data_IF_747514120562
#
_entry.id   IF_747514120562
#
_cell.length_a   1.000
_cell.length_b   1.000
_cell.length_c   1.000
_cell.angle_alpha   90.00
_cell.angle_beta   90.00
_cell.angle_gamma   90.00
#
_symmetry.space_group_name_H-M   'P 1'
#
loop_
_entity.id
_entity.type
_entity.pdbx_description
1 polymer ?
#
# COMPACT_ATOMS: atom_id res chain seq x y z
N UNK A 1 54.94 -11.67 25.15
CA UNK A 1 54.74 -10.20 25.65
C UNK A 1 56.12 -9.16 24.33
N UNK A 2 55.61 -8.46 23.18
CA UNK A 2 54.39 -7.64 23.71
C UNK A 2 54.58 -6.84 22.09
N UNK A 3 53.71 -7.21 21.00
CA UNK A 3 52.83 -5.56 20.66
C UNK A 3 53.49 -4.18 20.64
N UNK A 4 53.92 -4.05 19.22
CA UNK A 4 53.16 -2.71 18.85
C UNK A 4 53.56 -2.64 16.88
N UNK A 5 52.65 -2.43 16.51
CA UNK A 5 52.29 -1.68 15.33
C UNK A 5 52.20 -0.12 15.11
N UNK A 6 52.86 0.31 14.39
CA UNK A 6 52.55 1.59 14.19
C UNK A 6 52.37 1.70 12.68
N UNK A 7 51.34 2.21 12.26
CA UNK A 7 50.69 3.38 11.48
C UNK A 7 51.39 3.71 10.23
N UNK A 8 50.72 3.14 8.98
CA UNK A 8 50.27 4.05 7.89
C UNK A 8 48.95 3.37 7.15
N UNK A 9 48.11 4.41 7.21
CA UNK A 9 46.87 4.46 6.55
C UNK A 9 45.68 5.04 6.80
N UNK A 10 45.54 6.33 7.50
CA UNK A 10 44.16 6.83 7.39
C UNK A 10 43.96 8.32 6.61
N UNK A 11 44.05 7.94 5.52
CA UNK A 11 43.76 9.39 4.32
C UNK A 11 42.82 8.83 3.45
N UNK A 12 41.99 8.10 3.68
CA UNK A 12 40.51 7.60 2.34
C UNK A 12 39.66 7.95 2.79
N UNK A 13 39.11 8.92 4.23
CA UNK A 13 37.66 8.74 4.49
C UNK A 13 36.83 10.20 4.05
N UNK A 14 38.03 11.50 4.20
CA UNK A 14 37.80 12.89 3.57
C UNK A 14 37.15 13.25 2.46
N UNK A 15 37.99 12.50 1.45
CA UNK A 15 37.70 12.70 0.48
C UNK A 15 36.35 11.80 -0.10
N UNK A 16 36.04 11.08 0.13
CA UNK A 16 34.74 9.91 0.03
C UNK A 16 33.39 10.88 0.21
N UNK A 17 34.30 11.33 1.11
CA UNK A 17 33.12 11.99 2.10
C UNK A 17 32.55 13.67 1.28
N UNK A 18 33.90 14.32 0.68
CA UNK A 18 33.79 15.40 0.16
C UNK A 18 32.64 15.03 -1.33
N UNK A 19 33.14 13.74 -1.75
CA UNK A 19 32.38 13.61 -3.14
C UNK A 19 31.27 13.22 -3.22
N UNK A 20 30.38 12.46 -2.23
CA UNK A 20 29.51 12.32 -1.62
C UNK A 20 28.50 13.21 -1.60
N UNK A 21 29.22 14.21 -0.68
CA UNK A 21 28.21 15.68 -0.30
C UNK A 21 28.34 16.57 -1.72
N UNK A 22 29.52 16.54 -2.80
CA UNK A 22 29.40 17.03 -3.86
C UNK A 22 28.32 16.44 -5.10
N UNK A 23 27.68 14.83 -5.00
CA UNK A 23 27.28 14.22 -5.27
C UNK A 23 25.71 14.35 -5.19
N UNK A 24 25.41 14.46 -3.95
CA UNK A 24 24.31 14.63 -3.28
C UNK A 24 23.53 16.17 -3.15
N UNK A 25 24.98 17.49 -3.29
CA UNK A 25 24.38 18.88 -3.76
C UNK A 25 24.01 18.90 -5.15
N UNK A 26 24.56 17.88 -5.98
CA UNK A 26 24.44 18.29 -7.51
C UNK A 26 22.97 17.37 -7.70
N UNK A 27 22.42 16.24 -6.99
CA UNK A 27 21.43 16.03 -7.29
C UNK A 27 19.79 16.81 -7.07
N UNK A 28 20.37 17.26 -5.66
CA UNK A 28 19.84 18.54 -5.17
C UNK A 28 19.16 19.37 -5.89
N UNK A 29 20.57 20.01 -6.53
CA UNK A 29 20.04 20.86 -7.61
C UNK A 29 19.38 20.60 -8.89
N UNK A 30 19.94 19.66 -9.06
CA UNK A 30 18.59 18.87 -10.43
C UNK A 30 17.25 18.70 -10.22
N UNK A 31 17.32 18.49 -8.99
CA UNK A 31 15.17 18.22 -8.26
C UNK A 31 15.28 19.49 -8.44
N UNK A 32 15.87 20.70 -7.57
CA UNK A 32 15.43 22.22 -7.78
C UNK A 32 14.95 22.85 -9.16
N UNK A 33 15.80 22.62 -10.31
CA UNK A 33 15.56 22.93 -11.46
C UNK A 33 14.46 22.36 -11.65
N UNK A 34 14.37 21.29 -11.90
CA UNK A 34 12.99 20.46 -12.61
C UNK A 34 12.42 20.78 -11.90
N UNK A 35 11.78 21.01 -10.65
CA UNK A 35 11.03 21.49 -9.56
C UNK A 35 10.10 23.29 -10.39
N UNK A 36 11.25 23.58 -10.31
CA UNK A 36 11.03 25.20 -11.26
C UNK A 36 10.52 25.20 -12.52
N UNK A 37 11.09 24.49 -13.22
CA UNK A 37 10.57 24.64 -14.58
C UNK A 37 9.56 23.75 -14.17
N UNK A 38 9.18 22.81 -13.53
CA UNK A 38 7.79 22.63 -13.61
C UNK A 38 6.47 23.37 -12.85
N UNK A 39 6.98 23.80 -12.15
CA UNK A 39 6.36 25.11 -11.35
C UNK A 39 6.44 26.55 -12.37
N UNK A 40 6.87 26.73 -13.26
CA UNK A 40 7.02 27.10 -14.44
C UNK A 40 5.90 27.27 -15.15
N UNK A 41 5.92 26.01 -15.87
CA UNK A 41 4.80 25.66 -16.46
C UNK A 41 3.37 25.54 -15.94
N UNK A 42 3.32 25.84 -14.82
CA UNK A 42 2.01 25.65 -14.04
C UNK A 42 1.21 26.74 -14.21
N UNK A 43 1.94 28.07 -14.48
CA UNK A 43 1.76 29.32 -14.34
C UNK A 43 1.00 29.71 -16.25
N UNK A 44 1.32 28.72 -16.74
CA UNK A 44 -0.13 29.26 -17.76
C UNK A 44 -0.76 28.22 -17.88
N UNK A 45 -1.14 27.20 -17.79
CA UNK A 45 -2.61 26.21 -17.86
C UNK A 45 -3.43 26.13 -17.07
N UNK A 46 -4.28 27.02 -17.82
CA UNK A 46 -5.43 26.31 -17.05
C UNK A 46 -6.70 25.26 -17.16
N UNK A 47 -7.07 24.71 -16.40
CA UNK A 47 -7.81 23.68 -15.65
C UNK A 47 -8.01 22.67 -16.58
N UNK A 48 -6.80 21.57 -16.87
CA UNK A 48 -6.35 20.22 -17.79
C UNK A 48 -6.24 19.53 -16.80
N UNK A 49 -6.74 17.75 -16.83
CA UNK A 49 -6.25 16.76 -16.35
C UNK A 49 -4.62 16.58 -16.06
N UNK A 50 -4.01 17.16 -17.10
CA UNK A 50 -2.46 17.65 -16.80
C UNK A 50 -2.09 18.22 -15.44
N UNK A 51 -3.04 19.11 -15.07
CA UNK A 51 -2.52 19.77 -13.88
C UNK A 51 -2.72 18.94 -12.63
N UNK A 52 -3.53 17.92 -12.43
CA UNK A 52 -3.91 17.01 -11.18
C UNK A 52 -2.05 16.01 -11.58
N UNK A 53 -1.60 16.05 -12.35
CA UNK A 53 -0.82 15.14 -12.46
C UNK A 53 0.66 16.08 -12.72
N UNK A 54 0.61 17.31 -12.91
CA UNK A 54 1.87 18.18 -12.32
C UNK A 54 1.56 18.44 -10.95
N UNK A 55 0.72 18.54 -10.24
CA UNK A 55 0.60 18.64 -8.74
C UNK A 55 0.81 17.40 -7.97
N UNK A 56 0.40 16.09 -8.77
CA UNK A 56 1.48 14.83 -7.93
C UNK A 56 2.46 14.53 -8.05
N UNK A 57 3.23 15.31 -8.89
CA UNK A 57 4.54 15.28 -9.50
C UNK A 57 5.30 16.15 -8.40
N UNK A 58 4.31 17.74 -8.56
CA UNK A 58 5.00 18.36 -7.60
C UNK A 58 5.10 18.43 -6.43
N UNK A 59 4.12 17.70 -5.75
CA UNK A 59 3.98 16.88 -4.14
C UNK A 59 5.15 15.85 -3.68
N UNK A 60 5.35 15.03 -5.14
CA UNK A 60 6.45 13.87 -4.66
C UNK A 60 7.37 14.56 -4.56
N UNK A 61 8.24 15.40 -5.65
CA UNK A 61 9.42 15.80 -5.51
C UNK A 61 9.34 16.67 -4.32
N UNK A 62 8.36 17.25 -3.72
CA UNK A 62 8.39 18.30 -2.16
C UNK A 62 8.84 17.55 -1.39
N UNK A 63 8.15 15.93 -1.15
CA UNK A 63 8.18 15.31 0.04
C UNK A 63 9.58 14.60 -0.05
N UNK A 64 10.11 14.54 -1.10
CA UNK A 64 11.87 13.92 -1.27
C UNK A 64 12.37 14.79 -0.85
N UNK A 65 12.40 16.12 -1.48
CA UNK A 65 13.01 17.63 -0.92
C UNK A 65 13.02 17.55 0.68
N UNK A 66 12.28 17.58 1.35
CA UNK A 66 12.03 17.54 2.57
C UNK A 66 12.89 16.10 3.12
N UNK A 67 13.02 15.21 2.83
CA UNK A 67 13.45 13.65 3.36
C UNK A 67 14.99 14.13 2.84
N UNK A 68 15.54 14.71 1.99
CA UNK A 68 16.69 15.43 1.87
C UNK A 68 17.30 16.55 2.46
N UNK A 69 16.18 17.05 2.80
CA UNK A 69 16.68 18.53 3.68
C UNK A 69 16.63 18.27 5.32
N UNK A 70 16.47 17.59 5.67
CA UNK A 70 16.54 17.10 6.91
C UNK A 70 17.70 16.36 7.48
N UNK A 71 18.28 16.25 6.21
CA UNK A 71 19.93 15.33 6.39
C UNK A 71 20.74 15.74 7.58
N UNK A 72 20.39 16.33 8.25
CA UNK A 72 21.49 16.64 9.88
C UNK A 72 21.94 15.74 10.68
N UNK A 73 20.72 14.47 10.47
CA UNK A 73 20.78 13.32 11.50
C UNK A 73 20.59 12.39 11.24
N UNK A 74 20.70 12.06 9.43
CA UNK A 74 21.41 10.35 9.87
C UNK A 74 21.42 10.24 7.86
N UNK A 75 23.19 10.60 7.94
CA UNK A 75 24.37 9.79 7.22
C UNK A 75 23.93 8.85 6.71
N UNK A 76 23.00 7.76 7.39
CA UNK A 76 22.77 6.36 7.19
C UNK A 76 21.96 5.77 6.52
N UNK A 77 20.56 6.85 6.34
CA UNK A 77 19.83 6.71 5.12
C UNK A 77 20.23 6.86 3.77
N UNK A 78 20.84 8.11 3.55
CA UNK A 78 21.40 8.58 2.46
C UNK A 78 22.01 7.60 1.72
N UNK A 79 22.60 7.14 2.63
CA UNK A 79 23.89 5.36 2.07
C UNK A 79 22.78 4.60 1.43
N UNK A 80 21.71 4.40 2.43
CA UNK A 80 21.34 3.22 1.93
C UNK A 80 20.39 3.40 0.90
N UNK A 81 19.64 4.97 0.10
CA UNK A 81 19.06 5.32 -0.84
C UNK A 81 19.63 5.49 -1.90
N UNK A 82 21.15 5.66 -2.16
CA UNK A 82 22.39 5.97 -2.66
C UNK A 82 22.57 4.42 -3.57
N UNK A 83 22.59 3.33 -2.19
CA UNK A 83 22.78 1.86 -2.68
C UNK A 83 21.81 1.27 -3.34
N UNK A 84 20.62 1.39 -3.28
CA UNK A 84 19.37 0.98 -3.30
C UNK A 84 18.70 1.04 -5.11
N UNK A 85 19.25 1.95 -5.41
CA UNK A 85 19.43 2.37 -6.93
C UNK A 85 17.88 2.15 -7.07
N UNK A 86 16.84 2.86 -6.51
CA UNK A 86 15.62 3.33 -7.00
C UNK A 86 16.09 4.02 -8.72
N UNK A 87 15.34 3.54 -9.49
CA UNK A 87 15.55 3.46 -10.56
C UNK A 87 15.01 4.91 -11.31
N UNK A 88 15.16 6.06 -10.20
CA UNK A 88 14.04 7.33 -10.20
C UNK A 88 13.78 7.67 -11.42
N UNK A 89 15.13 8.08 -12.03
CA UNK A 89 15.60 8.47 -13.44
C UNK A 89 14.85 7.98 -14.22
N UNK A 90 15.12 6.49 -14.21
CA UNK A 90 13.91 6.10 -15.04
C UNK A 90 12.60 6.09 -15.16
N UNK A 91 11.92 5.60 -14.08
CA UNK A 91 10.78 6.09 -13.57
C UNK A 91 9.91 7.48 -13.62
N UNK A 92 10.66 8.02 -13.63
CA UNK A 92 10.88 9.35 -14.49
C UNK A 92 10.78 9.65 -15.97
N UNK A 93 11.52 9.12 -16.52
CA UNK A 93 11.82 8.59 -17.85
C UNK A 93 10.64 8.02 -18.60
N UNK A 94 9.84 6.96 -17.79
CA UNK A 94 9.00 6.51 -18.22
C UNK A 94 7.80 7.15 -18.07
N UNK A 95 7.70 8.26 -16.78
CA UNK A 95 6.38 8.73 -16.71
C UNK A 95 6.85 9.74 -17.76
N UNK A 96 7.50 10.51 -18.07
CA UNK A 96 8.14 11.56 -19.31
C UNK A 96 7.28 10.58 -20.57
N UNK A 97 8.34 9.43 -21.18
CA UNK A 97 7.63 9.11 -22.34
C UNK A 97 6.52 8.32 -22.60
N UNK A 98 5.78 8.00 -21.34
CA UNK A 98 4.22 8.09 -21.31
C UNK A 98 3.73 9.47 -21.16
N UNK A 99 3.78 10.55 -21.36
CA UNK A 99 3.82 11.72 -22.10
C UNK A 99 3.98 12.20 -23.63
N UNK A 100 4.79 11.34 -23.59
CA UNK A 100 5.53 11.55 -25.40
C UNK A 100 4.81 11.09 -26.48
N UNK A 101 4.00 9.66 -25.72
CA UNK A 101 3.98 8.90 -26.94
C UNK A 101 2.16 8.75 -27.50
N UNK A 102 1.16 9.82 -26.72
CA UNK A 102 0.13 9.79 -27.59
C UNK A 102 -0.29 11.32 -28.10
N UNK A 103 -0.43 11.68 -29.44
CA UNK A 103 -0.99 12.69 -29.92
C UNK A 103 -2.81 12.55 -29.58
N UNK A 104 -3.38 13.22 -29.14
CA UNK A 104 -4.54 13.31 -28.38
C UNK A 104 -5.21 13.80 -29.78
N UNK A 105 -6.24 13.09 -30.72
CA UNK A 105 -7.10 14.03 -31.25
C UNK A 105 -7.74 14.72 -30.80
N UNK A 106 -7.96 16.05 -31.47
CA UNK A 106 -8.51 17.15 -31.10
C UNK A 106 -10.01 16.62 -30.71
N UNK A 107 -10.93 16.91 -29.75
CA UNK A 107 -12.19 17.11 -29.38
C UNK A 107 -13.01 17.16 -30.85
N UNK A 108 -13.65 17.02 -31.28
CA UNK A 108 -15.09 17.64 -32.43
C UNK A 108 -15.53 18.28 -31.68
N UNK A 109 -15.50 19.49 -32.97
CA UNK A 109 -16.32 21.18 -32.68
C UNK A 109 -17.65 20.63 -32.75
N UNK A 110 -17.88 21.78 -31.80
CA UNK A 110 -19.56 21.46 -31.05
C UNK A 110 -20.62 21.39 -32.34
N UNK A 111 -21.28 20.46 -32.14
CA UNK A 111 -22.82 20.87 -32.34
C UNK A 111 -23.89 20.97 -31.01
N UNK A 112 -24.15 22.73 -31.19
CA UNK A 112 -25.21 22.87 -31.27
C UNK A 112 -26.32 22.62 -32.33
N UNK A 113 -27.71 21.73 -31.59
CA UNK A 113 -28.74 22.00 -32.66
C UNK A 113 -29.16 21.23 -33.51
N UNK A 114 -30.30 20.76 -32.77
CA UNK A 114 -30.90 19.45 -33.97
C UNK A 114 -32.55 18.26 -32.95
N UNK A 115 -33.14 18.79 -32.79
CA UNK A 115 -34.39 18.32 -32.71
C UNK A 115 -34.74 16.66 -32.68
N UNK A 116 -35.69 16.38 -31.42
CA UNK A 116 -36.44 15.21 -31.67
C UNK A 116 -36.79 14.73 -32.84
N UNK A 117 -37.13 13.37 -32.67
CA UNK A 117 -37.70 12.37 -32.83
C UNK A 117 -38.54 11.14 -31.98
N UNK A 118 -39.65 11.47 -31.57
CA UNK A 118 -40.34 10.43 -30.73
C UNK A 118 -40.75 8.88 -31.45
N UNK A 119 -40.69 7.67 -31.00
CA UNK A 119 -41.42 6.74 -31.17
C UNK A 119 -41.73 5.80 -29.61
N UNK A 120 -43.01 6.10 -29.55
CA UNK A 120 -43.80 5.12 -28.67
C UNK A 120 -44.08 3.37 -28.87
N UNK A 121 -43.99 2.65 -28.10
CA UNK A 121 -45.19 1.85 -28.27
C UNK A 121 -45.46 1.19 -27.02
N UNK A 122 -46.15 1.00 -26.10
CA UNK A 122 -46.70 0.46 -25.22
C UNK A 122 -46.46 -1.21 -25.14
N UNK A 123 -46.55 -1.61 -24.52
CA UNK A 123 -48.05 -2.66 -23.82
C UNK A 123 -47.47 -3.58 -22.40
N UNK A 124 -48.36 -3.58 -21.38
CA UNK A 124 -48.14 -3.69 -20.17
C UNK A 124 -48.60 -5.59 -19.87
N UNK A 125 -48.33 -5.79 -18.98
CA UNK A 125 -49.24 -6.40 -17.29
C UNK A 125 -48.21 -7.67 -16.48
N UNK A 126 -48.17 -7.05 -15.62
CA UNK A 126 -48.51 -8.20 -13.99
C UNK A 126 -48.23 -9.76 -14.24
N UNK A 127 -47.55 -10.15 -13.10
CA UNK A 127 -47.74 -10.58 -11.86
C UNK A 127 -46.58 -11.05 -11.04
N UNK A 128 -46.73 -10.79 -10.42
CA UNK A 128 -45.88 -11.76 -8.96
C UNK A 128 -46.67 -13.07 -8.62
N UNK A 129 -46.03 -14.34 -8.11
CA UNK A 129 -46.04 -14.33 -6.92
C UNK A 129 -44.64 -15.68 -6.71
N UNK A 130 -44.07 -15.26 -5.56
CA UNK A 130 -43.48 -15.54 -5.07
C UNK A 130 -42.61 -17.57 -5.36
N UNK A 131 -41.60 -17.69 -5.03
CA UNK A 131 -40.83 -18.73 -3.71
C UNK A 131 -40.40 -19.80 -4.86
N UNK A 132 -39.16 -20.44 -4.49
CA UNK A 132 -38.50 -21.55 -4.06
C UNK A 132 -37.94 -21.81 -5.78
N UNK A 133 -36.69 -21.59 -6.23
CA UNK A 133 -35.33 -22.79 -6.18
C UNK A 133 -33.89 -21.78 -6.58
N UNK A 134 -33.13 -22.76 -5.73
CA UNK A 134 -32.03 -23.55 -5.83
C UNK A 134 -31.49 -22.81 -7.01
N UNK A 135 -30.22 -22.13 -7.25
CA UNK A 135 -29.54 -22.19 -7.77
C UNK A 135 -27.94 -21.36 -7.53
N UNK A 136 -26.94 -21.82 -7.11
CA UNK A 136 -25.64 -22.61 -7.45
C UNK A 136 -24.89 -21.43 -7.65
N UNK A 137 -24.26 -21.04 -6.61
CA UNK A 137 -23.02 -20.40 -6.45
C UNK A 137 -22.05 -20.98 -7.91
N UNK A 138 -21.97 -19.74 -8.36
CA UNK A 138 -21.13 -19.61 -9.61
C UNK A 138 -19.30 -19.86 -9.19
N UNK A 139 -18.37 -20.46 -8.91
CA UNK A 139 -17.37 -20.60 -8.82
C UNK A 139 -16.52 -19.94 -10.12
N UNK A 140 -16.39 -19.07 -10.48
CA UNK A 140 -16.06 -19.00 -11.45
C UNK A 140 -14.14 -18.74 -11.22
N UNK A 141 -14.00 -19.87 -11.48
CA UNK A 141 -12.72 -20.38 -11.48
C UNK A 141 -11.88 -20.29 -13.05
N UNK A 142 -11.03 -19.20 -13.23
CA UNK A 142 -10.27 -19.32 -14.24
C UNK A 142 -9.60 -20.33 -14.88
N UNK A 143 -10.45 -21.22 -16.12
CA UNK A 143 -10.16 -22.15 -16.30
C UNK A 143 -8.98 -22.45 -17.17
N UNK A 144 -7.44 -22.56 -16.19
CA UNK A 144 -6.67 -22.80 -17.46
C UNK A 144 -5.65 -23.99 -16.36
N UNK A 145 -6.40 -25.42 -16.74
CA UNK A 145 -5.62 -26.06 -16.16
C UNK A 145 -4.75 -26.33 -16.75
N UNK A 146 -2.94 -25.87 -16.64
CA UNK A 146 -1.92 -26.41 -16.56
C UNK A 146 -1.22 -27.17 -15.09
N UNK A 147 -1.36 -27.96 -14.97
CA UNK A 147 -1.14 -29.10 -14.36
C UNK A 147 0.44 -28.94 -13.12
N UNK A 148 -0.05 -27.71 -12.54
CA UNK A 148 1.25 -27.43 -11.94
C UNK A 148 1.15 -27.91 -10.35
N UNK A 149 1.45 -29.11 -10.72
CA UNK A 149 1.59 -30.29 -9.09
C UNK A 149 2.96 -30.34 -8.84
N UNK A 150 4.51 -29.71 -9.90
CA UNK A 150 5.42 -29.48 -9.49
C UNK A 150 5.98 -28.02 -9.16
N UNK A 151 5.05 -26.60 -9.19
CA UNK A 151 5.45 -25.82 -8.81
C UNK A 151 5.13 -25.34 -7.10
N UNK A 152 6.32 -25.08 -6.12
CA UNK A 152 6.11 -24.93 -5.03
C UNK A 152 5.21 -23.65 -4.66
N UNK A 153 3.95 -23.81 -4.00
CA UNK A 153 2.74 -22.18 -3.53
C UNK A 153 3.21 -21.65 -2.63
N UNK A 154 3.86 -20.84 -2.23
CA UNK A 154 3.82 -20.66 -0.79
C UNK A 154 2.85 -19.22 -0.63
N UNK A 155 1.35 -19.71 -0.04
CA UNK A 155 0.27 -18.24 0.22
C UNK A 155 0.71 -17.60 2.32
N UNK A 156 0.80 -16.35 2.28
CA UNK A 156 0.63 -15.84 3.53
C UNK A 156 -0.09 -14.70 3.57
N UNK A 157 -0.32 -14.70 4.75
CA UNK A 157 -1.06 -13.99 5.72
C UNK A 157 -0.71 -12.95 6.56
N UNK A 158 -0.60 -11.70 6.20
CA UNK A 158 -0.47 -10.40 7.27
C UNK A 158 -1.15 -9.91 7.92
N UNK A 159 -2.10 -9.61 7.21
CA UNK A 159 -3.37 -8.77 7.79
C UNK A 159 -4.12 -9.76 8.91
N UNK A 160 -3.95 -9.04 10.11
CA UNK A 160 -4.52 -10.10 10.87
C UNK A 160 -3.48 -10.93 11.70
N UNK A 161 -4.21 -12.38 12.37
CA UNK A 161 -2.83 -13.52 12.98
C UNK A 161 -2.01 -13.59 11.15
N UNK A 162 -0.66 -13.77 12.05
CA UNK A 162 0.26 -14.24 10.66
C UNK A 162 0.34 -15.97 10.65
N UNK A 163 0.26 -15.79 9.15
CA UNK A 163 -0.38 -17.21 8.92
C UNK A 163 0.50 -17.74 7.19
N UNK A 164 1.38 -18.82 7.10
CA UNK A 164 1.30 -19.08 5.90
C UNK A 164 1.19 -20.65 5.44
N UNK A 165 0.86 -21.09 4.66
CA UNK A 165 0.31 -22.12 3.52
C UNK A 165 1.46 -22.71 2.63
N UNK A 166 1.86 -23.67 2.32
CA UNK A 166 2.42 -24.38 1.59
C UNK A 166 1.79 -24.98 0.86
N UNK A 167 1.58 -25.22 -0.50
CA UNK A 167 0.67 -26.04 -1.19
C UNK A 167 -0.49 -25.97 -0.54
N UNK A 168 -1.08 -25.35 0.06
CA UNK A 168 -3.06 -25.61 0.92
C UNK A 168 -2.15 -25.86 2.21
N UNK A 169 -0.75 -26.38 2.92
CA UNK A 169 -1.08 -27.02 4.34
C UNK A 169 -0.41 -25.75 5.02
N UNK A 170 -0.95 -25.45 6.30
CA UNK A 170 -0.90 -24.89 7.09
C UNK A 170 1.04 -24.69 7.81
N UNK A 171 1.96 -24.24 7.83
CA UNK A 171 2.96 -23.79 8.14
C UNK A 171 2.68 -23.72 9.78
N UNK A 172 2.54 -24.68 10.51
CA UNK A 172 2.45 -24.25 12.42
C UNK A 172 3.98 -24.23 12.76
N UNK A 173 4.78 -25.10 12.62
CA UNK A 173 6.08 -24.97 13.05
C UNK A 173 7.30 -23.75 12.59
N UNK A 174 7.12 -22.62 13.30
CA UNK A 174 8.26 -21.49 12.54
C UNK A 174 9.13 -21.46 13.97
N UNK A 175 10.52 -21.22 13.02
CA UNK A 175 10.99 -21.06 14.50
C UNK A 175 11.29 -19.87 15.44
N UNK A 176 11.53 -19.79 16.08
CA UNK A 176 11.56 -18.59 17.60
C UNK A 176 11.92 -17.05 17.24
N UNK A 177 11.46 -15.56 17.48
CA UNK A 177 12.18 -14.85 17.93
C UNK A 177 12.59 -14.25 16.04
N UNK A 178 13.88 -13.98 16.08
CA UNK A 178 14.41 -12.97 14.72
C UNK A 178 14.45 -13.95 13.77
N UNK A 179 14.40 -15.20 13.42
CA UNK A 179 14.12 -16.15 12.41
C UNK A 179 13.09 -16.10 11.45
N UNK A 180 12.06 -16.07 12.55
CA UNK A 180 10.40 -15.88 12.13
C UNK A 180 10.29 -14.39 11.91
N UNK A 181 10.74 -13.28 11.78
CA UNK A 181 10.27 -12.02 11.72
C UNK A 181 11.06 -11.81 10.52
N UNK A 182 12.36 -12.49 10.54
CA UNK A 182 13.04 -12.60 9.20
C UNK A 182 12.97 -12.90 7.92
N UNK A 183 12.01 -13.93 8.34
CA UNK A 183 10.76 -14.67 7.10
C UNK A 183 9.66 -13.68 6.70
N UNK A 184 9.44 -12.52 7.01
CA UNK A 184 8.30 -11.94 7.45
C UNK A 184 8.74 -10.47 6.29
N UNK A 185 10.10 -10.37 6.74
CA UNK A 185 10.64 -9.47 6.48
C UNK A 185 11.08 -9.83 4.79
N UNK A 186 11.49 -10.95 4.62
CA UNK A 186 12.04 -11.54 3.25
C UNK A 186 10.27 -11.54 2.70
N UNK A 187 9.48 -12.03 3.17
CA UNK A 187 8.37 -11.84 2.42
C UNK A 187 7.97 -10.68 2.06
N UNK A 188 7.89 -9.62 2.77
CA UNK A 188 6.87 -8.21 2.43
C UNK A 188 8.00 -7.78 1.47
N UNK A 189 9.14 -8.30 1.13
CA UNK A 189 9.99 -7.72 0.16
C UNK A 189 9.43 -8.64 -1.24
N UNK A 190 9.27 -9.77 -1.23
CA UNK A 190 8.49 -10.72 -2.26
C UNK A 190 10.14 -11.19 -3.08
N UNK A 191 10.09 -11.28 -4.11
CA UNK A 191 11.72 -11.21 -4.77
C UNK A 191 12.50 -10.34 -5.03
N UNK A 192 12.42 -9.35 -4.29
CA UNK A 192 13.53 -8.49 -3.91
C UNK A 192 14.55 -8.70 -3.16
N UNK A 193 15.91 -9.02 -3.81
CA UNK A 193 17.17 -9.61 -2.74
C UNK A 193 17.33 -8.37 -2.14
N UNK A 194 17.51 -8.66 -0.94
CA UNK A 194 17.81 -7.58 -0.10
C UNK A 194 19.71 -8.25 1.04
N UNK A 195 20.55 -7.02 0.82
CA UNK A 195 21.73 -6.85 1.40
C UNK A 195 21.68 -7.61 3.03
N UNK A 196 22.55 -8.35 3.24
CA UNK A 196 23.00 -8.85 3.96
C UNK A 196 23.25 -7.60 5.26
N UNK A 197 23.90 -6.73 5.27
CA UNK A 197 24.23 -5.48 5.89
C UNK A 197 22.80 -4.98 6.29
N UNK A 198 22.28 -4.45 5.40
CA UNK A 198 21.10 -4.47 5.87
C UNK A 198 19.49 -4.90 6.63
N UNK A 199 19.91 -6.10 6.75
CA UNK A 199 19.71 -7.55 7.57
C UNK A 199 20.28 -7.24 9.00
N UNK A 200 21.76 -6.85 8.65
CA UNK A 200 22.58 -6.92 9.98
C UNK A 200 21.40 -5.67 10.88
N UNK A 201 21.59 -4.56 10.49
CA UNK A 201 21.14 -3.09 11.04
C UNK A 201 20.13 -3.13 11.40
N UNK A 202 18.99 -3.76 10.54
CA UNK A 202 17.77 -3.30 10.95
C UNK A 202 17.21 -4.74 12.37
N UNK A 203 17.65 -5.96 12.37
CA UNK A 203 17.43 -7.20 13.40
C UNK A 203 18.40 -6.99 14.31
N UNK A 204 19.76 -6.25 14.32
CA UNK A 204 20.57 -6.40 15.49
C UNK A 204 21.35 -4.77 15.44
N UNK A 205 20.77 -3.70 15.18
CA UNK A 205 21.51 -2.08 15.42
C UNK A 205 22.31 -2.11 16.72
N UNK A 206 22.38 -2.57 17.56
CA UNK A 206 23.50 -2.70 18.76
C UNK A 206 24.29 -3.42 18.45
N UNK A 207 24.70 -4.38 17.67
CA UNK A 207 25.46 -5.56 17.65
C UNK A 207 26.99 -4.58 16.86
N UNK A 208 28.35 -5.44 17.07
CA UNK A 208 29.48 -5.12 16.21
C UNK A 208 28.94 -6.12 15.11
N UNK A 209 29.66 -5.32 14.01
CA UNK A 209 28.98 -6.28 12.45
C UNK A 209 30.04 -6.98 12.62
N UNK A 210 30.69 -8.10 13.19
CA UNK A 210 31.12 -9.60 13.46
C UNK A 210 29.88 -10.02 13.99
N UNK A 211 29.97 -9.90 14.77
CA UNK A 211 28.48 -10.26 15.98
C UNK A 211 27.02 -10.53 15.66
N UNK A 212 26.70 -9.18 14.59
CA UNK A 212 25.68 -9.35 14.26
C UNK A 212 25.40 -10.09 13.03
N UNK A 213 26.44 -10.43 11.79
CA UNK A 213 26.71 -11.28 10.91
C UNK A 213 26.30 -12.85 11.48
N UNK A 214 27.18 -12.55 12.52
CA UNK A 214 26.86 -14.48 13.18
C UNK A 214 25.17 -14.48 13.56
N UNK A 215 24.96 -13.86 14.09
CA UNK A 215 23.41 -13.62 14.67
C UNK A 215 22.51 -13.90 13.44
N UNK A 216 23.00 -13.25 12.50
CA UNK A 216 22.20 -13.50 11.11
C UNK A 216 22.35 -14.48 10.62
N UNK A 217 23.27 -15.48 10.47
CA UNK A 217 23.93 -16.64 9.77
C UNK A 217 22.93 -17.14 10.41
N UNK A 218 22.90 -17.48 12.35
CA UNK A 218 22.19 -18.24 12.92
C UNK A 218 20.74 -18.22 12.88
N UNK A 219 20.36 -17.38 12.55
CA UNK A 219 18.59 -16.60 12.18
C UNK A 219 18.19 -17.56 11.01
N UNK A 220 19.05 -16.89 9.73
CA UNK A 220 18.89 -17.81 8.50
C UNK A 220 19.27 -19.19 8.54
N UNK A 221 19.73 -20.00 9.61
CA UNK A 221 19.77 -21.17 9.23
C UNK A 221 18.97 -21.95 9.91
N UNK A 222 18.58 -21.67 11.47
CA UNK A 222 17.02 -21.45 11.71
C UNK A 222 15.87 -21.95 11.23
N UNK A 223 15.65 -20.31 9.98
CA UNK A 223 14.77 -20.58 9.01
C UNK A 223 14.90 -21.79 8.19
N UNK A 224 16.04 -21.88 7.83
CA UNK A 224 16.23 -22.98 6.38
C UNK A 224 16.07 -24.20 7.05
N UNK A 225 16.13 -24.51 8.67
CA UNK A 225 16.62 -25.61 8.88
C UNK A 225 14.65 -26.18 9.09
N UNK A 226 13.76 -24.78 9.82
CA UNK A 226 12.54 -25.15 9.84
C UNK A 226 11.93 -25.48 9.09
N UNK A 227 11.95 -24.96 7.83
CA UNK A 227 10.98 -25.01 6.58
C UNK A 227 11.92 -26.41 5.69
N UNK A 228 13.17 -26.56 5.58
CA UNK A 228 13.66 -28.25 5.00
C UNK A 228 12.71 -28.78 5.62
N UNK A 229 12.41 -29.28 6.97
CA UNK A 229 11.46 -30.31 7.06
C UNK A 229 10.30 -29.96 6.79
N UNK A 230 9.74 -29.19 5.47
CA UNK A 230 8.22 -28.97 5.02
C UNK A 230 8.46 -29.17 3.76
N UNK A 231 9.73 -28.74 3.07
CA UNK A 231 9.95 -28.47 1.85
C UNK A 231 11.87 -28.91 1.46
N UNK A 232 12.05 -30.49 1.15
CA UNK A 232 12.97 -31.30 1.29
C UNK A 232 13.94 -30.47 0.60
N UNK A 233 13.16 -30.57 -1.20
CA UNK A 233 14.13 -30.58 -2.26
C UNK A 233 14.52 -29.22 -3.15
N UNK A 234 14.11 -28.16 -2.00
CA UNK A 234 14.21 -26.67 -2.32
C UNK A 234 14.48 -25.68 -1.53
N UNK A 235 15.59 -25.30 -1.41
CA UNK A 235 16.03 -24.01 -0.10
C UNK A 235 14.87 -22.66 -0.68
N UNK A 236 14.48 -22.16 0.48
CA UNK A 236 13.34 -21.39 0.68
C UNK A 236 14.07 -20.19 0.33
N UNK A 237 15.29 -19.76 1.06
CA UNK A 237 15.73 -18.55 1.48
C UNK A 237 17.13 -19.16 0.69
N UNK A 238 17.34 -18.01 -0.61
CA UNK A 238 19.09 -18.38 -0.93
C UNK A 238 20.03 -17.09 -1.00
N UNK A 239 21.07 -17.05 -0.88
CA UNK A 239 22.24 -16.21 -0.59
C UNK A 239 23.35 -15.73 -2.13
N UNK A 240 23.10 -15.02 -2.08
CA UNK A 240 23.91 -14.46 -3.84
C UNK A 240 24.36 -13.12 -3.64
N UNK A 241 25.04 -12.59 -4.39
CA UNK A 241 26.02 -11.79 -4.37
C UNK A 241 25.88 -10.65 -3.03
N UNK A 242 25.89 -11.18 -2.28
CA UNK A 242 25.83 -10.71 -0.71
C UNK A 242 24.19 -10.14 -0.12
N UNK A 243 23.75 -11.11 -0.95
CA UNK A 243 21.92 -10.50 -0.85
C UNK A 243 21.33 -12.03 -0.78
N UNK A 244 20.21 -11.41 0.47
CA UNK A 244 19.36 -12.97 0.86
C UNK A 244 18.00 -12.52 -0.23
N UNK A 245 17.31 -13.42 -0.04
CA UNK A 245 15.78 -13.44 -0.83
C UNK A 245 15.14 -14.60 -0.61
N UNK A 246 13.73 -14.24 -0.50
CA UNK A 246 13.37 -16.07 -0.96
C UNK A 246 13.50 -16.38 -2.26
N UNK A 247 13.24 -17.68 -2.62
CA UNK A 247 13.79 -18.36 -3.67
C UNK A 247 13.12 -17.79 -4.81
N UNK A 248 13.13 -17.11 -6.26
CA UNK A 248 11.97 -16.54 -7.13
C UNK A 248 11.29 -18.18 -7.71
N UNK A 249 12.05 -19.14 -7.28
CA UNK A 249 11.53 -20.46 -8.33
C UNK A 249 9.78 -20.80 -7.13
N UNK A 250 10.20 -20.51 -5.86
CA UNK A 250 8.86 -20.19 -5.30
C UNK A 250 7.90 -19.17 -5.64
N UNK A 251 6.48 -19.82 -5.83
CA UNK A 251 5.70 -18.59 -6.40
C UNK A 251 5.06 -18.29 -5.35
N UNK A 252 5.17 -17.06 -4.88
CA UNK A 252 4.75 -16.25 -3.48
C UNK A 252 3.53 -16.14 -3.63
N UNK A 253 2.37 -15.77 -2.54
CA UNK A 253 1.40 -14.67 -2.53
C UNK A 253 0.89 -14.24 -1.30
N UNK A 254 1.01 -12.90 -1.09
CA UNK A 254 1.22 -12.15 0.29
C UNK A 254 -0.37 -11.29 0.00
N UNK A 255 -1.34 -11.55 0.79
CA UNK A 255 -2.61 -10.62 1.20
C UNK A 255 -1.97 -8.99 1.29
N UNK A 256 -1.29 -8.47 1.60
CA UNK A 256 -0.67 -7.32 1.58
C UNK A 256 -0.18 -7.09 0.59
N UNK A 257 0.59 -7.88 -0.35
CA UNK A 257 1.16 -7.25 -1.68
C UNK A 257 -0.11 -7.15 -2.92
N UNK A 258 -1.12 -8.52 -2.52
CA UNK A 258 -2.03 -8.82 -3.42
C UNK A 258 -3.38 -6.98 -3.44
N UNK A 259 -3.51 -6.59 -1.69
CA UNK A 259 -4.39 -5.50 -1.36
C UNK A 259 -3.55 -4.07 -1.73
N UNK A 260 -2.27 -3.89 -2.08
CA UNK A 260 -1.72 -2.75 -2.70
C UNK A 260 -2.38 -2.83 -4.36
N UNK A 261 -1.87 -4.31 -5.10
CA UNK A 261 -2.05 -4.41 -6.26
C UNK A 261 -3.38 -4.15 -6.63
N UNK A 262 -4.65 -4.69 -5.75
CA UNK A 262 -6.04 -4.11 -5.94
C UNK A 262 -6.04 -3.08 -5.97
N UNK A 263 -5.50 -1.96 -5.14
CA UNK A 263 -5.82 -0.45 -5.20
C UNK A 263 -5.07 0.31 -6.23
N UNK A 264 -3.97 -0.25 -6.95
CA UNK A 264 -3.26 0.26 -7.92
C UNK A 264 -4.17 -0.04 -8.73
N UNK A 265 -4.58 -1.32 -9.21
CA UNK A 265 -5.85 -1.39 -10.46
C UNK A 265 -7.03 -0.31 -10.56
N UNK A 266 -7.28 -0.54 -9.14
CA UNK A 266 -8.85 0.41 -9.18
C UNK A 266 -8.67 1.72 -9.01
N UNK A 267 -7.15 2.39 -8.36
CA UNK A 267 -7.02 3.83 -9.20
C UNK A 267 -6.66 4.12 -10.55
N UNK A 268 -5.82 3.06 -11.18
CA UNK A 268 -5.73 3.07 -12.39
C UNK A 268 -7.74 3.49 -13.20
N UNK A 269 -8.37 2.61 -12.84
CA UNK A 269 -9.39 2.26 -13.98
C UNK A 269 -10.62 3.82 -13.27
N UNK A 270 -10.07 4.32 -12.07
CA UNK A 270 -10.61 5.78 -12.02
C UNK A 270 -9.84 6.49 -12.49
N UNK A 271 -9.17 6.54 -12.91
CA UNK A 271 -8.44 7.73 -13.82
C UNK A 271 -8.92 7.21 -15.26
N UNK A 272 -9.35 5.92 -15.68
CA UNK A 272 -10.14 6.17 -17.55
C UNK A 272 -10.97 5.97 -17.03
N UNK A 273 -11.88 6.58 -15.88
CA UNK A 273 -13.24 6.72 -16.12
C UNK A 273 -14.48 5.07 -15.69
N UNK A 274 -13.47 4.13 -15.55
CA UNK A 274 -13.85 2.31 -15.49
C UNK A 274 -14.43 2.62 -14.06
N UNK A 275 -15.59 3.13 -13.46
CA UNK A 275 -16.06 3.15 -11.71
C UNK A 275 -16.55 1.98 -11.56
N UNK A 276 -17.18 0.92 -12.60
CA UNK A 276 -17.82 -0.13 -11.87
C UNK A 276 -16.92 -0.95 -11.96
N UNK A 277 -15.31 -1.21 -12.74
CA UNK A 277 -14.69 -2.19 -12.31
C UNK A 277 -13.78 -1.28 -11.22
N UNK A 278 -13.10 -0.16 -10.40
CA UNK A 278 -12.65 0.36 -9.90
C UNK A 278 -13.09 -0.46 -8.90
N UNK A 279 -14.51 0.04 -8.36
CA UNK A 279 -15.35 -0.80 -7.34
C UNK A 279 -15.28 -2.21 -7.28
N UNK A 280 -15.34 -2.75 -8.17
CA UNK A 280 -14.92 -4.23 -8.19
C UNK A 280 -13.45 -4.50 -7.34
N UNK A 281 -12.26 -3.83 -7.44
CA UNK A 281 -11.11 -4.23 -7.40
C UNK A 281 -10.91 -3.55 -5.81
N UNK A 282 -11.81 -2.57 -5.40
CA UNK A 282 -11.90 -1.89 -4.18
C UNK A 282 -12.19 -3.26 -3.00
N UNK A 283 -13.50 -3.61 -3.43
CA UNK A 283 -14.18 -4.61 -2.95
C UNK A 283 -13.12 -6.06 -2.62
N UNK A 284 -12.48 -6.47 -3.71
CA UNK A 284 -11.26 -7.25 -3.72
C UNK A 284 -10.11 -7.04 -2.59
N UNK A 285 -9.90 -6.14 -2.51
CA UNK A 285 -9.03 -4.95 -1.46
C UNK A 285 -9.79 -5.16 -0.12
N UNK A 286 -11.00 -4.37 0.03
CA UNK A 286 -11.40 -5.09 1.28
C UNK A 286 -11.53 -5.97 2.23
N UNK A 287 -11.99 -7.00 1.32
CA UNK A 287 -12.31 -8.26 1.63
C UNK A 287 -10.60 -8.90 2.38
N UNK A 288 -9.35 -8.97 1.50
CA UNK A 288 -8.08 -9.09 2.08
C UNK A 288 -7.80 -8.77 3.40
N UNK A 289 -8.40 -7.38 3.77
CA UNK A 289 -7.95 -7.08 5.42
C UNK A 289 -8.71 -7.43 6.24
N UNK A 290 -8.42 -8.24 6.77
CA UNK A 290 -8.87 -8.48 8.00
C UNK A 290 -8.64 -8.42 9.48
N UNK A 291 -7.69 -7.29 9.69
CA UNK A 291 -7.21 -6.73 10.74
C UNK A 291 -5.72 -5.97 10.53
N UNK A 292 -4.94 -5.49 11.51
CA UNK A 292 -3.88 -4.59 11.90
C UNK A 292 -2.67 -5.58 10.87
N UNK A 293 -1.91 -5.18 9.61
CA UNK A 293 -0.73 -5.79 9.51
C UNK A 293 0.10 -6.12 10.42
N UNK A 294 0.78 -7.90 10.53
CA UNK A 294 1.37 -8.25 11.50
C UNK A 294 1.65 -7.70 13.19
N UNK A 295 0.41 -7.66 13.43
CA UNK A 295 -0.17 -7.53 14.81
C UNK A 295 1.20 -7.58 16.08
N UNK A 296 1.30 -8.89 15.92
CA UNK A 296 2.71 -9.58 16.54
C UNK A 296 3.78 -9.01 16.69
N UNK A 297 4.27 -8.10 15.75
CA UNK A 297 5.67 -7.45 15.57
C UNK A 297 5.00 -6.22 15.13
N UNK A 298 4.35 -5.43 16.05
CA UNK A 298 3.91 -4.27 16.34
C UNK A 298 4.80 -3.04 16.57
N UNK A 299 5.78 -3.59 17.66
CA UNK A 299 6.51 -2.63 17.89
C UNK A 299 8.75 -3.17 16.92
N UNK A 300 8.34 -3.74 15.96
CA UNK A 300 9.32 -3.79 15.20
C UNK A 300 9.21 -2.53 14.15
N UNK A 301 10.46 -1.54 14.36
CA UNK A 301 10.09 -0.23 13.39
C UNK A 301 9.73 -0.37 11.97
N UNK A 302 10.34 -1.47 11.53
CA UNK A 302 9.89 -1.83 9.90
C UNK A 302 8.65 -2.16 9.82
N UNK A 303 7.97 -2.92 10.70
CA UNK A 303 6.93 -3.32 10.66
C UNK A 303 5.50 -1.64 11.00
N UNK A 304 5.96 -1.05 11.87
CA UNK A 304 5.09 0.11 12.14
C UNK A 304 4.68 0.78 11.09
N UNK A 305 5.39 1.64 9.89
CA UNK A 305 5.73 2.14 8.68
C UNK A 305 4.43 1.63 7.96
N UNK A 306 4.80 -0.03 7.63
CA UNK A 306 3.62 -0.66 6.80
C UNK A 306 2.53 -0.80 7.77
N UNK A 307 2.56 -0.62 9.11
CA UNK A 307 0.95 -0.94 9.23
C UNK A 307 0.33 0.38 9.45
N UNK A 308 0.47 1.45 9.25
CA UNK A 308 0.53 2.81 9.36
C UNK A 308 -0.49 3.11 7.59
N UNK A 309 0.44 2.78 6.92
CA UNK A 309 0.43 2.82 5.11
C UNK A 309 -0.99 1.38 5.07
N UNK A 310 -1.05 0.72 5.79
CA UNK A 310 -1.51 -0.55 5.32
C UNK A 310 -3.18 -0.06 5.78
N UNK A 311 -3.01 0.77 7.16
CA UNK A 311 -4.43 1.35 7.63
C UNK A 311 -5.06 2.66 7.30
N UNK A 312 -4.22 3.51 6.43
CA UNK A 312 -4.94 4.85 5.86
C UNK A 312 -4.90 4.25 4.67
N UNK A 313 -4.56 3.24 3.98
CA UNK A 313 -4.97 2.65 2.84
C UNK A 313 -6.49 2.43 3.01
N UNK A 314 -6.79 1.20 3.51
CA UNK A 314 -7.97 0.67 3.97
C UNK A 314 -9.06 1.35 4.02
N UNK A 315 -8.60 2.76 5.08
CA UNK A 315 -9.39 4.02 5.64
C UNK A 315 -9.81 4.35 4.08
N UNK A 316 -9.14 4.63 3.28
CA UNK A 316 -9.39 5.35 1.88
C UNK A 316 -10.22 4.12 1.17
N UNK A 317 -9.62 3.04 1.26
CA UNK A 317 -10.42 2.32 0.33
C UNK A 317 -12.15 2.28 0.83
N UNK A 318 -12.21 2.11 2.09
CA UNK A 318 -13.58 2.64 2.50
C UNK A 318 -14.51 3.72 2.43
N UNK A 319 -13.77 4.53 2.47
CA UNK A 319 -14.47 6.04 1.82
C UNK A 319 -14.66 6.08 0.36
N UNK A 320 -13.48 5.54 -0.56
CA UNK A 320 -13.76 5.31 -2.14
C UNK A 320 -15.29 4.54 -2.13
N UNK A 321 -15.49 3.50 -1.18
CA UNK A 321 -17.18 2.35 -1.26
C UNK A 321 -17.49 3.38 -1.27
N UNK A 322 -17.50 3.90 0.31
CA UNK A 322 -18.70 4.65 0.62
C UNK A 322 -19.61 5.80 -0.27
N UNK A 323 -18.85 6.40 -0.69
CA UNK A 323 -18.99 7.69 -1.85
C UNK A 323 -20.06 7.20 -2.78
N UNK A 324 -19.39 6.24 -3.81
CA UNK A 324 -19.60 5.23 -4.64
C UNK A 324 -21.21 4.88 -4.20
N UNK A 325 -21.62 4.01 -2.82
CA UNK A 325 -22.86 3.65 -2.39
C UNK A 325 -23.71 4.57 -2.12
N UNK A 326 -23.22 6.16 -1.57
CA UNK A 326 -24.22 7.11 -1.15
C UNK A 326 -24.47 7.58 -2.96
N UNK A 327 -23.58 7.74 -3.80
CA UNK A 327 -23.82 8.29 -5.34
C UNK A 327 -25.21 7.31 -5.71
N UNK A 328 -24.92 6.21 -5.91
CA UNK A 328 -26.24 5.38 -6.61
C UNK A 328 -27.24 5.13 -5.11
N UNK A 329 -27.39 6.05 -4.16
CA UNK A 329 -28.21 5.61 -2.96
C UNK A 329 -28.83 4.32 -2.50
N UNK A 330 -27.48 3.37 -2.40
CA UNK A 330 -27.42 1.94 -1.59
C UNK A 330 -27.12 2.54 -0.23
N UNK A 331 -27.84 2.91 0.43
CA UNK A 331 -27.62 3.60 2.26
C UNK A 331 -27.52 2.16 2.67
N UNK A 332 -28.02 1.07 3.01
CA UNK A 332 -27.24 -0.69 3.58
C UNK A 332 -25.66 -0.38 3.76
N UNK A 333 -25.32 -0.55 2.46
CA UNK A 333 -24.06 -0.55 1.89
C UNK A 333 -23.11 0.48 2.46
N UNK A 334 -23.81 1.78 2.44
CA UNK A 334 -23.14 3.05 3.15
C UNK A 334 -23.07 2.85 4.66
N UNK A 335 -23.95 2.65 5.33
CA UNK A 335 -24.03 2.23 6.54
C UNK A 335 -22.71 1.80 7.17
N UNK A 336 -23.07 -0.11 6.74
CA UNK A 336 -22.07 -0.95 6.44
C UNK A 336 -20.61 -0.49 6.63
N UNK A 337 -20.30 0.17 5.45
CA UNK A 337 -18.65 0.68 5.46
C UNK A 337 -18.51 1.94 6.56
N UNK A 338 -19.28 2.57 6.69
CA UNK A 338 -18.98 3.32 7.63
C UNK A 338 -18.84 3.56 8.99
N UNK A 339 -19.80 1.99 9.50
CA UNK A 339 -19.36 1.72 10.89
C UNK A 339 -17.93 0.75 10.59
N UNK A 340 -17.50 0.11 9.63
CA UNK A 340 -15.94 -0.09 10.01
C UNK A 340 -15.22 0.83 10.17
N UNK A 341 -15.56 2.18 9.14
CA UNK A 341 -14.53 3.37 9.56
C UNK A 341 -14.33 3.24 10.85
N UNK A 342 -15.80 3.59 11.45
CA UNK A 342 -15.46 4.60 12.93
C UNK A 342 -14.86 3.05 13.60
N UNK A 343 -14.98 1.84 13.02
CA UNK A 343 -14.44 1.14 14.09
C UNK A 343 -12.85 1.23 13.79
N UNK A 344 -12.60 2.15 12.72
CA UNK A 344 -11.03 1.72 12.97
C UNK A 344 -10.70 3.09 13.23
N UNK A 345 -11.68 3.96 13.32
CA UNK A 345 -11.03 5.95 13.77
C UNK A 345 -12.95 5.96 14.44
N UNK A 346 -12.11 6.34 15.77
CA UNK A 346 -13.75 6.58 16.18
C UNK A 346 -14.21 7.92 16.37
N UNK A 347 -13.53 8.48 16.15
CA UNK A 347 -12.84 9.79 15.74
C UNK A 347 -12.93 10.74 14.20
N UNK A 348 -13.04 10.25 13.27
CA UNK A 348 -13.93 10.31 11.97
C UNK A 348 -15.28 11.08 11.97
N UNK A 349 -14.92 12.66 12.17
CA UNK A 349 -16.28 13.03 12.11
C UNK A 349 -17.26 12.49 10.48
N UNK A 350 -16.68 12.33 9.83
CA UNK A 350 -17.28 12.78 8.38
C UNK A 350 -18.23 10.70 8.92
N UNK A 351 -17.71 9.91 8.78
CA UNK A 351 -17.98 8.74 9.04
C UNK A 351 -19.19 8.72 10.19
N UNK A 352 -18.83 9.16 11.20
CA UNK A 352 -20.02 9.64 11.90
C UNK A 352 -21.02 10.49 10.99
N UNK A 353 -21.00 11.54 10.78
CA UNK A 353 -21.75 12.37 10.01
C UNK A 353 -22.57 11.32 8.82
N UNK A 354 -22.05 10.95 8.23
CA UNK A 354 -22.57 10.20 7.07
C UNK A 354 -23.74 8.79 7.43
N UNK A 355 -23.72 8.15 8.82
CA UNK A 355 -23.76 7.44 9.18
C UNK A 355 -25.47 8.19 10.13
N UNK A 356 -25.22 9.10 10.41
CA UNK A 356 -26.23 10.44 10.96
C UNK A 356 -27.72 10.37 9.78
N UNK A 357 -26.68 11.28 9.05
CA UNK A 357 -27.19 11.18 7.80
C UNK A 357 -28.25 10.10 7.01
N UNK A 358 -27.51 8.62 7.23
CA UNK A 358 -28.02 7.76 6.47
C UNK A 358 -29.19 7.08 7.29
N UNK A 359 -29.19 7.09 8.95
CA UNK A 359 -30.26 7.00 9.68
C UNK A 359 -31.63 7.78 9.83
N UNK A 360 -30.93 9.09 9.53
CA UNK A 360 -31.82 10.49 9.29
C UNK A 360 -33.05 10.04 8.18
N UNK A 361 -32.77 9.64 6.84
CA UNK A 361 -33.21 9.13 5.84
C UNK A 361 -34.08 7.78 5.70
N UNK A 362 -33.44 7.30 6.92
CA UNK A 362 -34.13 5.43 7.09
C UNK A 362 -35.61 6.20 7.80
N UNK A 363 -35.71 7.54 8.49
CA UNK A 363 -36.61 7.57 9.52
C UNK A 363 -36.01 7.11 11.05
N UNK A 364 -34.84 6.91 11.26
CA UNK A 364 -34.46 6.25 12.15
C UNK A 364 -33.90 7.61 12.80
N UNK A 365 -34.53 8.24 13.73
CA UNK A 365 -34.14 9.68 14.34
C UNK A 365 -33.39 9.06 15.54
N UNK A 366 -33.89 8.10 16.34
CA UNK A 366 -33.10 7.79 17.54
C UNK A 366 -31.47 7.25 17.25
N UNK A 367 -31.82 6.45 16.35
CA UNK A 367 -30.11 6.00 15.93
C UNK A 367 -29.05 6.69 15.66
N UNK A 368 -29.65 8.48 14.93
CA UNK A 368 -28.78 9.23 14.62
C UNK A 368 -28.59 10.11 15.89
N UNK A 369 -29.26 10.47 16.57
CA UNK A 369 -29.13 10.61 18.11
C UNK A 369 -28.09 9.99 18.73
N UNK A 370 -28.50 8.85 18.92
CA UNK A 370 -27.16 7.98 19.68
C UNK A 370 -26.11 7.69 18.94
N UNK A 371 -25.61 8.07 17.60
CA UNK A 371 -24.42 8.23 16.61
C UNK A 371 -23.85 9.65 17.21
N UNK A 372 -24.28 10.22 17.32
CA UNK A 372 -24.15 11.95 17.89
C UNK A 372 -23.46 11.99 18.95
N UNK A 373 -24.26 11.07 19.88
CA UNK A 373 -23.72 11.50 21.32
C UNK A 373 -22.18 10.45 21.49
N UNK A 374 -22.08 9.15 20.72
CA UNK A 374 -21.35 8.54 20.37
C UNK A 374 -19.60 9.23 19.70
N UNK A 375 -20.19 10.05 18.76
CA UNK A 375 -18.76 10.63 18.55
C UNK A 375 -18.82 11.90 18.83
N UNK A 376 -19.30 12.62 20.04
CA UNK A 376 -18.75 13.96 20.57
C UNK A 376 -18.13 13.00 21.75
N UNK A 377 -18.45 12.21 22.62
CA UNK A 377 -17.64 11.64 23.48
C UNK A 377 -16.66 10.45 22.92
N UNK A 378 -16.50 10.54 22.02
CA UNK A 378 -15.04 10.06 21.30
C UNK A 378 -13.77 10.98 21.27
N UNK A 379 -14.73 12.04 20.33
CA UNK A 379 -14.08 13.54 20.13
C UNK A 379 -13.43 14.38 21.54
N UNK A 380 -14.23 13.45 22.47
CA UNK A 380 -13.79 14.62 23.91
C UNK A 380 -13.20 13.51 24.63
N UNK A 381 -13.20 12.43 24.46
CA UNK A 381 -12.18 12.03 25.52
C UNK A 381 -10.57 11.19 24.34
N UNK A 382 -10.58 11.64 23.42
CA UNK A 382 -9.58 10.97 22.68
C UNK A 382 -8.76 11.92 22.08
N UNK A 383 -9.22 13.51 21.50
CA UNK A 383 -8.58 14.88 20.99
C UNK A 383 -8.85 15.98 21.83
N UNK A 384 -9.91 16.06 23.20
CA UNK A 384 -10.51 16.66 23.80
C UNK A 384 -11.19 18.03 23.08
N UNK A 385 -11.92 17.44 22.10
CA UNK A 385 -12.59 18.27 21.33
C UNK A 385 -13.85 18.32 20.86
N UNK A 386 -14.61 19.47 20.30
CA UNK A 386 -15.93 18.85 20.28
C UNK A 386 -16.12 18.42 18.62
N UNK A 387 -17.44 18.65 18.65
CA UNK A 387 -18.13 17.98 16.94
C UNK A 387 -18.13 19.27 16.02
N UNK A 388 -17.70 18.93 15.16
CA UNK A 388 -17.52 20.09 14.12
C UNK A 388 -19.10 21.02 14.01
N UNK A 389 -19.47 21.90 13.17
CA UNK A 389 -20.76 22.99 13.38
C UNK A 389 -22.29 22.14 12.28
N UNK A 390 -21.63 21.39 11.32
CA UNK A 390 -22.42 20.84 10.40
C UNK A 390 -22.82 19.50 11.17
N UNK A 391 -21.86 18.43 11.98
CA UNK A 391 -22.59 17.44 12.61
C UNK A 391 -23.85 17.78 14.15
N UNK A 392 -23.37 19.17 14.39
CA UNK A 392 -24.63 19.63 15.26
C UNK A 392 -25.83 20.13 14.65
N UNK A 393 -25.75 20.42 13.77
CA UNK A 393 -26.85 21.44 13.01
C UNK A 393 -27.82 20.13 12.06
N UNK A 394 -27.35 18.84 12.00
CA UNK A 394 -28.29 17.38 11.62
C UNK A 394 -29.01 17.28 12.48
#
# INVERSE_FOLDING_TARGET
MGSNNEWSGYRSDKHDCDIAKSKIMSEFSTVTDLLDELKSEFQTSSQSPRRLILDQSISICGAYLDTLMHEERHNHLARSAHRNGLNLKQDLETSISLLDEHPYPDPPPDQAGGKQEFIESDEASKLTPRNDNKKAFVENTPNDLITDKDRVFLKIHFFGAFRAHLNGNEIITWPKGKSKQLFKYLASKGKTPTPKEVLMELFWPNHSSESARNNLNVAIYSLRQSLKKILTDTSFVLFKEGCYQINPKIKIWVDATQFCIHLNKASKLELHGKTPLAIEQLHQAEALYVGPLLPEDAYCDWVLELQNQACENYRSTLKRLDNYYRTIGDIETSIALNKKIVTLDNCDENAHHHLMENYSSLGRRHLALRQFKICKDSLKRNLDLYPQQNLIDL
#
